data_IF_563254403216
#
_entry.id   IF_563254403216
#
_cell.length_a   1.000
_cell.length_b   1.000
_cell.length_c   1.000
_cell.angle_alpha   90.00
_cell.angle_beta   90.00
_cell.angle_gamma   90.00
#
_symmetry.space_group_name_H-M   'P 1'
#
loop_
_entity.id
_entity.type
_entity.pdbx_description
1 polymer ?
#
# COMPACT_ATOMS: atom_id res chain seq x y z
N UNK A 1 -10.71 -0.38 -9.69
CA UNK A 1 -10.16 -1.46 -9.11
C UNK A 1 -10.00 -1.35 -7.64
N UNK A 2 -10.13 -2.30 -6.46
CA UNK A 2 -10.33 -2.09 -5.26
C UNK A 2 -8.71 -2.23 -4.90
N UNK A 3 -8.14 -1.19 -3.86
CA UNK A 3 -6.45 -1.77 -3.53
C UNK A 3 -6.66 -2.92 -3.00
N UNK A 4 -7.01 -2.93 -2.48
CA UNK A 4 -7.30 -4.87 -1.64
C UNK A 4 -6.93 -6.01 -2.78
N UNK A 5 -7.52 -5.37 -4.08
CA UNK A 5 -7.74 -6.11 -4.95
C UNK A 5 -5.57 -6.49 -5.66
N UNK A 6 -4.72 -5.71 -4.82
CA UNK A 6 -3.26 -5.55 -5.73
C UNK A 6 -2.42 -6.53 -4.53
N UNK A 7 -1.73 -7.43 -5.30
CA UNK A 7 -0.70 -7.63 -4.66
C UNK A 7 0.71 -7.61 -5.14
N UNK A 8 0.91 -6.70 -6.21
CA UNK A 8 2.26 -6.67 -6.55
C UNK A 8 2.19 -4.81 -5.50
N UNK A 9 3.52 -4.96 -4.68
CA UNK A 9 3.81 -3.72 -3.93
C UNK A 9 4.28 -2.76 -4.88
N UNK A 10 5.02 -3.16 -5.88
CA UNK A 10 5.86 -1.79 -6.91
C UNK A 10 4.45 -1.53 -7.48
N UNK A 11 3.28 -1.93 -7.74
CA UNK A 11 2.19 -1.76 -8.73
C UNK A 11 1.23 -0.12 -7.10
N UNK A 12 1.21 -1.01 -5.99
CA UNK A 12 1.23 0.07 -4.95
C UNK A 12 2.07 1.48 -5.03
N UNK A 13 3.00 1.12 -4.58
CA UNK A 13 4.07 1.87 -4.77
C UNK A 13 3.67 3.19 -5.83
N UNK A 14 3.11 2.69 -7.27
CA UNK A 14 2.83 3.81 -8.56
C UNK A 14 1.39 4.15 -7.94
N UNK A 15 0.75 3.57 -7.69
CA UNK A 15 -0.79 4.32 -7.05
C UNK A 15 -0.83 4.84 -5.97
N UNK A 16 -0.06 5.24 -5.08
CA UNK A 16 0.57 5.95 -3.71
C UNK A 16 1.34 7.19 -4.14
N UNK A 17 2.06 7.21 -5.44
CA UNK A 17 2.59 8.32 -6.30
C UNK A 17 1.19 9.41 -6.67
N UNK A 18 0.63 8.51 -7.32
CA UNK A 18 -0.46 9.24 -7.97
C UNK A 18 -1.47 9.80 -7.01
N UNK A 19 -1.64 9.18 -5.84
CA UNK A 19 -2.57 10.06 -5.15
C UNK A 19 -2.68 11.18 -3.97
N UNK A 20 -0.77 10.70 -4.01
CA UNK A 20 0.17 12.00 -3.38
C UNK A 20 0.22 12.82 -4.34
N UNK A 21 -0.15 12.83 -5.31
CA UNK A 21 -0.26 13.87 -6.37
C UNK A 21 -1.38 14.88 -6.41
N UNK A 22 -2.44 14.04 -6.60
CA UNK A 22 -3.70 14.05 -5.99
C UNK A 22 -4.52 14.99 -4.95
N UNK A 23 -3.35 14.75 -3.94
CA UNK A 23 -3.65 15.37 -2.83
C UNK A 23 -2.88 16.56 -2.52
N UNK A 24 -1.69 16.35 -3.51
CA UNK A 24 -0.65 18.07 -3.27
C UNK A 24 -1.70 18.97 -4.54
N UNK A 25 -2.18 18.57 -5.23
CA UNK A 25 -2.89 19.40 -6.16
C UNK A 25 -4.48 19.73 -5.51
N UNK A 26 -5.13 18.62 -4.27
CA UNK A 26 -5.69 19.40 -4.19
C UNK A 26 -6.09 18.67 -2.99
N UNK A 27 -5.39 19.42 -1.41
CA UNK A 27 -5.28 18.32 -0.28
C UNK A 27 -6.66 18.54 0.25
N UNK A 28 -7.76 18.76 -0.08
CA UNK A 28 -9.05 18.74 0.33
C UNK A 28 -9.65 17.34 0.20
N UNK A 29 -9.11 17.06 -1.18
CA UNK A 29 -10.05 15.18 -1.56
C UNK A 29 -9.95 14.35 -0.72
N UNK A 30 -11.14 14.36 -0.27
CA UNK A 30 -11.37 13.33 1.29
C UNK A 30 -11.38 11.28 -0.04
N UNK A 31 -11.59 11.67 -0.86
CA UNK A 31 -11.37 10.40 -1.66
C UNK A 31 -9.86 9.97 -2.02
N UNK A 32 -8.98 10.87 -2.07
CA UNK A 32 -7.49 10.65 -2.26
C UNK A 32 -7.28 10.23 -0.87
N UNK A 33 -7.68 10.79 0.39
CA UNK A 33 -7.13 10.45 2.00
C UNK A 33 -7.61 9.39 2.14
N UNK A 34 -8.67 8.69 1.90
CA UNK A 34 -9.17 7.15 2.02
C UNK A 34 -8.26 6.06 1.45
N UNK A 35 -8.08 6.60 0.05
CA UNK A 35 -7.12 5.73 -0.93
C UNK A 35 -5.83 5.79 -0.25
N UNK A 36 -5.10 6.81 0.18
CA UNK A 36 -4.14 6.92 0.27
C UNK A 36 -4.37 5.77 1.76
N UNK A 37 -4.69 6.10 3.26
CA UNK A 37 -5.09 5.26 3.68
C UNK A 37 -5.14 3.72 3.80
N UNK A 38 -5.83 3.64 2.59
CA UNK A 38 -5.75 1.79 2.14
C UNK A 38 -4.90 1.50 1.15
N UNK A 39 -4.05 2.63 0.88
CA UNK A 39 -2.90 2.03 0.13
C UNK A 39 -1.73 1.38 1.46
N UNK A 40 -1.95 2.58 2.19
CA UNK A 40 -0.84 2.40 3.01
C UNK A 40 -0.68 1.01 4.14
N UNK A 41 -1.82 0.92 4.24
CA UNK A 41 -2.38 -0.25 4.98
C UNK A 41 -2.09 -1.37 3.90
N UNK A 42 -2.44 -1.38 3.14
CA UNK A 42 -2.06 -2.92 1.91
C UNK A 42 -0.56 -3.39 1.71
N UNK A 43 0.15 -2.20 1.60
CA UNK A 43 1.72 -2.23 1.62
C UNK A 43 2.17 -2.91 2.92
N UNK A 44 1.52 -2.25 3.96
CA UNK A 44 2.10 -2.77 5.43
C UNK A 44 1.65 -4.47 5.46
N UNK A 45 0.26 -4.67 5.03
CA UNK A 45 0.01 -6.14 5.02
C UNK A 45 1.09 -6.73 4.24
N UNK A 46 1.19 -6.24 3.02
CA UNK A 46 2.21 -7.45 2.02
C UNK A 46 3.62 -7.30 2.57
N UNK A 47 3.93 -6.29 3.04
CA UNK A 47 5.27 -5.86 3.85
C UNK A 47 5.58 -7.11 5.16
N UNK A 48 4.13 -7.77 6.09
CA UNK A 48 4.19 -8.28 6.75
C UNK A 48 3.99 -9.86 6.25
N UNK A 49 3.07 -10.28 5.57
CA UNK A 49 3.37 -11.35 5.22
C UNK A 49 4.40 -12.09 4.50
N UNK A 50 5.36 -11.17 3.50
CA UNK A 50 6.98 -11.50 3.03
C UNK A 50 7.81 -12.13 4.56
N UNK A 51 7.31 -11.25 5.34
CA UNK A 51 8.10 -11.22 6.73
C UNK A 51 7.23 -12.67 7.71
N UNK A 52 6.45 -13.95 7.32
CA UNK A 52 5.90 -14.83 8.09
C UNK A 52 7.24 -15.40 8.89
N UNK A 53 6.93 -16.12 9.94
CA UNK A 53 7.61 -16.11 10.91
C UNK A 53 8.20 -18.06 10.47
N UNK A 54 7.32 -18.53 9.27
CA UNK A 54 7.76 -19.90 8.94
C UNK A 54 9.37 -19.49 8.31
N UNK A 55 9.47 -18.47 7.32
CA UNK A 55 11.29 -18.18 6.62
C UNK A 55 11.80 -17.90 7.63
N UNK A 56 11.66 -17.82 8.71
CA UNK A 56 12.95 -17.23 10.03
C UNK A 56 13.10 -18.29 10.73
N UNK A 57 12.99 -19.72 10.81
CA UNK A 57 13.55 -20.76 11.39
C UNK A 57 14.49 -21.40 10.42
N UNK A 58 14.34 -21.42 8.91
CA UNK A 58 14.80 -22.01 8.11
C UNK A 58 16.28 -21.27 8.08
N UNK A 59 16.65 -20.09 8.90
CA UNK A 59 17.98 -19.20 8.62
C UNK A 59 18.38 -19.13 9.64
N UNK A 60 18.44 -20.32 11.03
CA UNK A 60 18.71 -20.61 12.44
C UNK A 60 19.15 -21.48 12.67
#
# INVERSE_FOLDING_TARGET
>A
MYVDDIFDKDELLGLQEEVQLNLDANPGNEQSQWDMEDITQRINQLTREVISPEQVLEAS
#
